data_IF_339526497254
#
_entry.id   IF_339526497254
#
_cell.length_a   1.000
_cell.length_b   1.000
_cell.length_c   1.000
_cell.angle_alpha   90.00
_cell.angle_beta   90.00
_cell.angle_gamma   90.00
#
_symmetry.space_group_name_H-M   'P 1'
#
loop_
_entity.id
_entity.type
_entity.pdbx_description
1 polymer ?
#
# COMPACT_ATOMS: atom_id res chain seq x y z
N UNK A 1 9.36 -19.56 8.27
CA UNK A 1 9.79 -18.11 8.59
C UNK A 1 10.42 -17.45 6.85
N UNK A 2 11.34 -18.04 6.53
CA UNK A 2 12.41 -17.76 5.25
C UNK A 2 11.29 -17.18 4.08
N UNK A 3 10.55 -18.43 3.89
CA UNK A 3 9.08 -18.63 2.61
C UNK A 3 8.45 -17.77 2.45
N UNK A 4 7.60 -17.64 4.19
CA UNK A 4 6.41 -16.46 4.52
C UNK A 4 7.25 -14.65 4.62
N UNK A 5 8.52 -14.62 4.99
CA UNK A 5 8.78 -13.48 4.33
C UNK A 5 9.53 -12.83 2.86
N UNK A 6 9.87 -14.29 2.36
CA UNK A 6 10.33 -13.68 0.75
C UNK A 6 8.83 -13.91 0.53
N UNK A 7 7.43 -14.18 0.64
CA UNK A 7 6.23 -14.19 -0.06
C UNK A 7 5.54 -13.14 0.56
N UNK A 8 6.11 -12.28 1.62
CA UNK A 8 5.63 -10.65 1.92
C UNK A 8 6.59 -9.92 0.75
N UNK A 9 7.57 -10.22 0.80
CA UNK A 9 8.38 -8.87 -0.09
C UNK A 9 7.89 -9.13 -1.47
N UNK A 10 7.72 -10.16 -2.28
CA UNK A 10 7.05 -10.41 -3.16
C UNK A 10 5.78 -10.33 -4.18
N UNK A 11 5.12 -11.11 -3.46
CA UNK A 11 3.44 -10.42 -3.23
C UNK A 11 2.74 -9.33 -2.87
N UNK A 12 3.23 -9.29 -1.51
CA UNK A 12 2.56 -8.14 -0.65
C UNK A 12 3.58 -6.63 -0.86
N UNK A 13 4.31 -7.16 -0.99
CA UNK A 13 5.91 -5.37 -1.15
C UNK A 13 5.86 -5.23 -2.45
N UNK A 14 6.15 -6.03 -3.22
CA UNK A 14 6.76 -5.56 -4.65
C UNK A 14 5.51 -5.43 -5.37
N UNK A 15 4.35 -6.69 -5.54
CA UNK A 15 3.45 -6.37 -6.38
C UNK A 15 2.45 -5.33 -6.05
N UNK A 16 1.82 -5.24 -4.77
CA UNK A 16 0.93 -4.25 -4.67
C UNK A 16 1.55 -3.09 -4.43
N UNK A 17 3.14 -2.24 -4.04
CA UNK A 17 3.87 -0.85 -4.47
C UNK A 17 3.67 -0.80 -5.78
N UNK A 18 3.80 -1.89 -6.95
CA UNK A 18 3.99 -1.45 -8.13
C UNK A 18 2.24 -1.09 -8.66
N UNK A 19 1.40 -2.10 -8.28
CA UNK A 19 0.11 -1.64 -8.24
C UNK A 19 -0.02 -0.18 -7.96
N UNK A 20 -0.17 0.48 -6.92
CA UNK A 20 -0.06 1.79 -6.14
C UNK A 20 0.79 2.81 -7.09
N UNK A 21 2.02 2.78 -7.13
CA UNK A 21 2.61 3.71 -7.90
C UNK A 21 1.77 3.77 -9.43
N UNK A 22 1.58 2.59 -10.46
CA UNK A 22 1.05 2.51 -11.70
C UNK A 22 -0.15 3.20 -11.40
N UNK A 23 -1.28 3.28 -10.67
CA UNK A 23 -2.36 3.84 -10.53
C UNK A 23 -2.17 5.27 -10.41
N UNK A 24 -0.85 5.55 -9.43
CA UNK A 24 -1.03 7.09 -9.39
C UNK A 24 -0.31 7.76 -10.70
N UNK A 25 0.84 6.75 -11.25
CA UNK A 25 1.29 7.53 -12.33
C UNK A 25 0.19 7.60 -13.52
N UNK A 26 -0.82 7.01 -13.89
CA UNK A 26 -1.95 6.10 -14.31
C UNK A 26 -3.08 7.77 -14.10
N UNK A 27 -3.40 8.10 -13.01
CA UNK A 27 -3.75 8.91 -12.86
C UNK A 27 -3.57 10.55 -13.19
N UNK A 28 -2.05 10.64 -12.73
CA UNK A 28 -1.35 11.69 -13.04
C UNK A 28 -1.01 12.04 -14.86
N UNK A 29 -1.25 11.05 -15.69
CA UNK A 29 -0.83 11.24 -17.01
C UNK A 29 -2.72 11.40 -17.88
N UNK A 30 -3.88 10.63 -17.00
CA UNK A 30 -4.76 10.87 -17.29
C UNK A 30 -5.43 12.56 -16.86
N UNK A 31 -5.09 12.59 -15.83
CA UNK A 31 -5.65 14.04 -15.14
C UNK A 31 -4.66 15.02 -14.61
N UNK A 32 -3.54 15.41 -15.39
CA UNK A 32 -2.58 16.25 -14.85
C UNK A 32 -2.75 17.42 -13.83
N UNK A 33 -3.46 18.03 -14.52
CA UNK A 33 -4.29 19.46 -13.83
C UNK A 33 -5.03 18.96 -12.45
N UNK A 34 -5.21 17.56 -12.12
CA UNK A 34 -5.92 17.61 -10.89
C UNK A 34 -5.17 16.81 -9.77
N UNK A 35 -4.05 15.72 -11.00
CA UNK A 35 -3.44 15.01 -9.69
C UNK A 35 -1.81 15.17 -10.23
N UNK A 36 -0.93 16.21 -10.21
CA UNK A 36 0.16 16.67 -10.57
C UNK A 36 0.93 17.66 -8.85
N UNK A 37 -0.62 18.04 -8.93
CA UNK A 37 -0.17 18.98 -7.54
C UNK A 37 0.20 18.24 -5.91
N UNK A 38 0.42 19.13 -5.39
CA UNK A 38 0.65 18.84 -4.24
C UNK A 38 -0.61 18.20 -3.50
N UNK A 39 -1.68 18.90 -3.40
CA UNK A 39 -2.86 18.61 -3.21
C UNK A 39 -3.53 17.17 -3.91
N UNK A 40 -3.36 17.15 -5.00
CA UNK A 40 -3.83 16.43 -6.07
C UNK A 40 -3.11 15.21 -5.80
N UNK A 41 -1.94 14.85 -5.52
CA UNK A 41 -1.42 13.59 -4.84
C UNK A 41 -1.55 13.31 -3.74
N UNK A 42 -2.16 13.76 -2.71
CA UNK A 42 -2.71 13.72 -1.80
C UNK A 42 -4.03 13.37 -1.75
N UNK A 43 -4.75 13.82 -2.39
CA UNK A 43 -6.16 13.49 -3.09
C UNK A 43 -5.55 11.93 -3.78
N UNK A 44 -5.25 11.46 -4.92
CA UNK A 44 -5.22 10.32 -5.27
C UNK A 44 -4.27 9.04 -4.52
N UNK A 45 -3.17 9.61 -3.24
CA UNK A 45 -3.08 8.50 -2.17
C UNK A 45 -4.19 7.95 -1.72
N UNK A 46 -5.38 9.13 -0.81
CA UNK A 46 -6.34 8.72 -0.13
C UNK A 46 -7.20 7.69 -1.11
N UNK A 47 -7.71 8.27 -2.52
CA UNK A 47 -8.35 7.45 -3.03
C UNK A 47 -8.07 6.27 -3.34
N UNK A 48 -6.95 6.15 -3.63
CA UNK A 48 -5.84 4.47 -3.46
C UNK A 48 -6.28 3.94 -2.20
N UNK A 49 -6.06 4.53 -1.26
CA UNK A 49 -6.20 3.82 -0.07
C UNK A 49 -7.60 3.36 0.19
N UNK A 50 -8.55 4.38 -0.07
CA UNK A 50 -9.93 4.35 0.37
C UNK A 50 -10.13 2.75 -0.25
N UNK A 51 -9.76 2.60 -2.22
CA UNK A 51 -9.65 1.42 -3.01
C UNK A 51 -9.24 0.05 -2.22
N UNK A 52 -7.91 0.15 -1.68
CA UNK A 52 -7.54 -0.92 -1.21
C UNK A 52 -8.27 -1.39 0.58
N UNK A 53 -8.55 -0.52 0.73
CA UNK A 53 -9.48 -0.79 2.58
C UNK A 53 -10.44 -2.06 2.25
N UNK A 54 -11.38 -1.05 0.95
CA UNK A 54 -12.41 -1.60 0.47
C UNK A 54 -12.42 -2.91 -0.47
N UNK A 55 -11.71 -2.94 -1.01
CA UNK A 55 -10.81 -4.43 -1.35
C UNK A 55 -10.94 -5.53 -0.50
N UNK A 56 -10.67 -4.90 1.17
CA UNK A 56 -10.31 -6.06 2.00
C UNK A 56 -12.00 -6.02 2.57
N UNK A 57 -12.68 -5.53 2.45
CA UNK A 57 -13.65 -5.62 3.18
C UNK A 57 -14.13 -7.37 3.78
N UNK A 58 -14.68 -8.14 2.78
CA UNK A 58 -14.81 -9.57 2.62
C UNK A 58 -13.96 -10.60 4.31
N UNK A 59 -13.06 -9.78 4.29
CA UNK A 59 -12.09 -10.05 5.71
C UNK A 59 -12.46 -9.33 6.52
N UNK A 60 -13.78 -8.32 6.83
CA UNK A 60 -14.15 -7.44 7.97
C UNK A 60 -13.94 -6.06 8.03
N UNK A 61 -14.68 -5.33 8.60
CA UNK A 61 -14.70 -3.97 8.71
C UNK A 61 -13.45 -3.91 9.58
N UNK A 62 -12.51 -4.35 10.31
CA UNK A 62 -11.36 -4.22 11.14
C UNK A 62 -10.12 -4.49 10.13
N UNK A 63 -10.52 -5.13 9.50
CA UNK A 63 -9.19 -5.40 8.13
C UNK A 63 -9.26 -4.37 7.01
N UNK A 64 -10.56 -4.19 6.45
CA UNK A 64 -10.38 -3.24 5.55
C UNK A 64 -10.29 -1.64 6.15
N UNK A 65 -10.50 -1.52 7.36
CA UNK A 65 -9.48 -0.21 8.24
C UNK A 65 -8.32 -0.05 8.22
N UNK A 66 -7.18 -1.20 9.23
CA UNK A 66 -6.73 -1.64 8.84
C UNK A 66 -5.38 -1.30 7.72
N UNK A 67 -6.31 -1.95 6.30
CA UNK A 67 -5.54 -1.97 4.98
C UNK A 67 -5.54 -0.55 4.40
N UNK A 68 -6.48 -0.10 4.72
CA UNK A 68 -7.07 1.12 4.32
C UNK A 68 -6.17 2.69 4.89
N UNK A 69 -5.78 2.06 5.83
CA UNK A 69 -4.77 3.05 6.90
C UNK A 69 -3.31 2.48 6.67
N UNK A 70 -2.93 1.54 6.32
CA UNK A 70 -1.66 1.21 5.54
C UNK A 70 -1.54 1.67 4.49
N UNK A 71 -2.41 1.34 3.54
CA UNK A 71 -2.66 1.71 2.29
C UNK A 71 -2.17 3.26 2.27
N UNK A 72 -2.68 4.25 2.79
CA UNK A 72 -2.79 5.58 3.28
C UNK A 72 -0.78 6.31 3.81
N UNK A 73 -0.34 5.29 4.99
CA UNK A 73 0.56 5.41 4.91
C UNK A 73 2.00 5.19 3.72
N UNK A 74 1.65 3.67 3.47
CA UNK A 74 2.88 3.71 2.39
C UNK A 74 2.40 4.16 1.04
N UNK A 75 1.44 5.02 0.83
CA UNK A 75 1.03 6.36 -0.27
C UNK A 75 1.95 7.48 0.09
N UNK A 76 1.75 7.61 1.14
CA UNK A 76 2.42 8.83 1.74
C UNK A 76 4.22 8.91 1.50
N UNK A 77 4.52 7.51 2.03
CA UNK A 77 6.20 6.84 2.04
C UNK A 77 6.33 7.11 0.03
N UNK A 78 5.24 6.63 -0.34
CA UNK A 78 6.08 6.71 -1.83
C UNK A 78 6.05 7.97 -2.59
N UNK A 79 5.28 8.74 -2.23
CA UNK A 79 4.98 10.26 -2.66
C UNK A 79 6.03 11.27 -2.27
N UNK A 80 6.07 11.10 -0.84
CA UNK A 80 7.53 11.52 0.01
C UNK A 80 9.19 11.27 -0.52
N UNK A 81 9.25 9.78 -1.02
CA UNK A 81 10.32 9.54 -1.50
C UNK A 81 10.72 9.08 -3.05
N UNK A 82 9.38 9.66 -3.40
CA UNK A 82 9.32 9.49 -4.97
C UNK A 82 10.11 8.17 -5.86
N UNK A 83 10.02 7.16 -5.28
CA UNK A 83 10.43 5.90 -5.16
C UNK A 83 9.56 4.34 -4.60
N UNK A 84 9.38 3.82 -5.48
CA UNK A 84 8.77 2.27 -4.82
C UNK A 84 9.18 1.74 -3.32
N UNK A 85 10.77 2.02 -3.23
CA UNK A 85 11.49 0.82 -2.80
C UNK A 85 11.35 0.90 -1.42
N UNK A 86 11.18 2.34 -0.68
CA UNK A 86 10.83 2.50 0.67
C UNK A 86 9.80 1.87 1.42
N UNK A 87 9.14 1.99 0.48
CA UNK A 87 7.57 1.37 0.38
C UNK A 87 7.57 0.01 0.38
N UNK A 88 8.30 -0.40 -0.37
CA UNK A 88 8.19 -1.97 -1.09
C UNK A 88 9.07 -2.77 0.48
N UNK A 89 10.05 -1.59 1.09
CA UNK A 89 10.13 -2.71 2.62
C UNK A 89 9.70 -2.58 3.55
N UNK A 90 8.98 -1.11 3.53
CA UNK A 90 8.20 -0.69 4.83
C UNK A 90 6.78 -1.94 4.80
N UNK A 91 6.11 -2.39 3.78
CA UNK A 91 5.39 -3.28 3.14
C UNK A 91 5.65 -4.79 3.62
N UNK A 92 6.67 -4.96 3.21
CA UNK A 92 7.32 -6.23 3.31
C UNK A 92 7.64 -6.44 4.73
N UNK A 93 8.34 -5.66 5.39
CA UNK A 93 8.61 -5.94 6.67
C UNK A 93 6.87 -5.68 8.01
N UNK A 94 6.53 -5.46 7.06
CA UNK A 94 4.93 -5.42 8.18
C UNK A 94 4.29 -6.42 7.78
N UNK A 95 4.41 -7.06 6.46
CA UNK A 95 3.68 -8.54 6.46
C UNK A 95 4.60 -9.66 6.87
N UNK A 96 5.61 -9.47 6.41
CA UNK A 96 6.35 -10.78 7.76
C UNK A 96 6.67 -10.39 8.79
N UNK A 97 6.46 -9.47 9.43
CA UNK A 97 6.43 -9.44 11.04
C UNK A 97 5.34 -9.77 11.56
N UNK A 98 3.47 -9.91 10.78
CA UNK A 98 2.48 -9.93 10.77
C UNK A 98 1.96 -11.14 11.04
N UNK A 99 3.15 -12.01 9.73
CA UNK A 99 2.89 -13.53 9.71
C UNK A 99 3.76 -14.25 10.74
N UNK A 100 5.40 -13.30 11.27
CA UNK A 100 5.89 -13.94 12.29
C UNK A 100 5.10 -14.40 13.88
N UNK A 101 4.05 -13.13 13.53
CA UNK A 101 3.07 -13.23 15.18
C UNK A 101 1.79 -13.90 15.63
N UNK A 102 1.50 -13.94 13.85
CA UNK A 102 0.26 -14.73 13.65
C UNK A 102 0.02 -16.41 14.92
N UNK A 103 1.14 -17.17 15.32
CA UNK A 103 1.28 -18.14 16.03
C UNK A 103 1.22 -17.47 17.39
N UNK A 104 2.06 -16.13 17.87
CA UNK A 104 1.68 -15.80 19.12
C UNK A 104 0.33 -15.49 19.63
N UNK A 105 -0.22 -14.76 18.10
CA UNK A 105 -1.47 -13.72 18.47
C UNK A 105 -2.93 -15.18 18.58
N UNK A 106 -2.70 -16.39 18.31
CA UNK A 106 -3.78 -17.19 18.18
C UNK A 106 -3.72 -18.39 18.97
#
# INVERSE_FOLDING_TARGET
>A
MLTLTLVSFVTAGLREELWRAGTLAGMRALWPRKFRSRTGERSAVALIALAFGAAHLPMGILAAAAAGLLGLFLGIVLIVHRSIWPAVFAHGFFDATSFALIPFAL
#
